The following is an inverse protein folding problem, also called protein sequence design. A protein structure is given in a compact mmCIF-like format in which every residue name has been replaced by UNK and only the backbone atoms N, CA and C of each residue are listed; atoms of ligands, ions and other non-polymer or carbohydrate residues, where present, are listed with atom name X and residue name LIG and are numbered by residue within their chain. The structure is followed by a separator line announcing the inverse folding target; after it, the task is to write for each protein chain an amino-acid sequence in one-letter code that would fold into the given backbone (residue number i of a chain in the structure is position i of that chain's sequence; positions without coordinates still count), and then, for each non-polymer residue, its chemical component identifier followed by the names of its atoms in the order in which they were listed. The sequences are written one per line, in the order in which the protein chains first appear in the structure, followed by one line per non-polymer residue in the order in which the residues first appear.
data_IF_453372995726
#
_entry.id   IF_453372995726
#
_cell.length_a   1.000
_cell.length_b   1.000
_cell.length_c   1.000
_cell.angle_alpha   90.00
_cell.angle_beta   90.00
_cell.angle_gamma   90.00
#
_symmetry.space_group_name_H-M   'P 1'
#
loop_
_entity.id
_entity.type
_entity.pdbx_description
1 polymer ?
#
# COMPACT_ATOMS: atom_id res chain seq x y z
N UNK A 1 2.59 7.54 -5.35
CA UNK A 1 2.07 7.27 -6.13
C UNK A 1 2.31 6.16 -7.25
N UNK A 2 1.94 5.43 -8.26
CA UNK A 2 2.71 4.63 -9.22
C UNK A 2 1.49 4.76 -10.33
N UNK A 3 2.01 5.62 -11.14
CA UNK A 3 1.36 5.67 -12.62
C UNK A 3 1.37 5.51 -13.80
N UNK A 4 2.98 4.34 -13.79
CA UNK A 4 3.32 3.67 -15.21
C UNK A 4 2.91 2.07 -14.83
N UNK A 5 2.47 1.22 -15.05
CA UNK A 5 2.71 -0.35 -15.23
C UNK A 5 4.56 -0.70 -15.12
N UNK A 6 5.32 -0.88 -14.65
CA UNK A 6 6.51 -1.18 -15.13
C UNK A 6 7.03 -3.03 -14.42
N UNK A 7 7.68 -3.78 -15.20
CA UNK A 7 7.90 -4.94 -15.01
C UNK A 7 8.75 -5.37 -13.72
N UNK A 8 8.90 -4.42 -12.39
CA UNK A 8 10.13 -4.28 -11.52
C UNK A 8 9.12 -3.81 -10.26
N UNK A 9 7.59 -3.88 -10.59
CA UNK A 9 7.20 -3.31 -9.13
C UNK A 9 7.06 -4.28 -8.01
N UNK A 10 7.19 -5.65 -8.43
CA UNK A 10 7.49 -6.92 -7.09
C UNK A 10 8.93 -6.57 -6.51
N UNK A 11 9.91 -6.41 -7.55
CA UNK A 11 10.90 -5.99 -6.69
C UNK A 11 11.62 -4.72 -6.00
N UNK A 12 10.30 -3.80 -6.72
CA UNK A 12 10.70 -2.37 -5.68
C UNK A 12 9.82 -2.46 -4.30
N UNK A 13 8.61 -3.44 -4.10
CA UNK A 13 8.36 -3.39 -3.24
C UNK A 13 8.86 -4.26 -2.26
N UNK A 14 9.58 -5.62 -2.71
CA UNK A 14 10.77 -5.85 -1.60
C UNK A 14 11.95 -5.62 -1.10
N UNK A 15 12.36 -4.65 -2.24
CA UNK A 15 13.57 -3.60 -2.02
C UNK A 15 12.91 -2.66 -0.56
N UNK A 16 11.85 -2.20 -0.73
CA UNK A 16 11.24 -1.46 0.66
C UNK A 16 11.10 -1.86 1.84
N UNK A 17 10.48 -3.19 1.48
CA UNK A 17 10.05 -3.97 2.44
C UNK A 17 11.01 -4.43 3.33
N UNK A 18 12.44 -5.09 2.66
CA UNK A 18 13.71 -5.53 3.46
C UNK A 18 14.68 -4.41 3.88
N UNK A 19 14.54 -3.14 3.42
CA UNK A 19 15.38 -1.57 4.23
C UNK A 19 14.31 -1.52 5.12
N UNK A 20 13.07 -1.28 5.30
CA UNK A 20 12.09 -1.04 6.38
C UNK A 20 12.46 -1.48 7.76
N UNK A 21 12.92 -2.92 7.35
CA UNK A 21 13.67 -3.91 8.70
C UNK A 21 14.88 -3.36 9.54
N UNK A 22 15.60 -2.64 9.02
CA UNK A 22 16.76 -1.87 8.97
C UNK A 22 16.73 -1.03 10.20
N UNK A 23 15.53 -0.50 9.91
CA UNK A 23 15.08 0.94 10.67
C UNK A 23 14.31 0.59 11.90
N UNK A 24 14.00 -0.62 11.86
CA UNK A 24 13.42 -1.62 13.17
C UNK A 24 14.79 -1.92 14.24
N UNK A 25 15.60 -2.91 13.62
CA UNK A 25 16.02 -3.50 14.96
C UNK A 25 17.99 -3.05 14.59
N UNK A 26 18.37 -2.83 16.55
CA UNK A 26 19.97 -1.56 15.90
C UNK A 26 20.77 -3.21 16.20
N UNK A 27 21.81 -2.68 16.34
CA UNK A 27 23.21 -3.43 16.51
C UNK A 27 23.07 -4.29 17.68
N UNK A 28 23.07 -5.48 18.20
CA UNK A 28 23.15 -6.19 19.33
C UNK A 28 21.66 -6.79 19.88
N UNK A 29 20.68 -6.25 19.20
CA UNK A 29 19.00 -6.64 19.38
C UNK A 29 18.79 -7.68 19.06
N UNK A 30 18.02 -8.73 20.08
CA UNK A 30 17.62 -10.42 19.32
C UNK A 30 16.88 -9.82 18.36
N UNK A 31 16.61 -10.98 17.13
CA UNK A 31 15.75 -10.96 15.93
C UNK A 31 13.98 -10.69 16.82
N UNK A 32 13.80 -11.40 17.59
CA UNK A 32 12.45 -10.87 18.17
C UNK A 32 11.87 -10.17 18.58
N UNK A 33 12.78 -9.04 18.40
CA UNK A 33 12.45 -7.35 18.24
C UNK A 33 12.11 -6.51 17.49
N UNK A 34 12.29 -7.19 15.97
CA UNK A 34 11.82 -6.60 14.90
C UNK A 34 10.25 -6.37 14.97
N UNK A 35 10.24 -5.08 14.42
CA UNK A 35 8.79 -4.23 14.44
C UNK A 35 8.05 -4.43 12.97
N UNK A 36 6.59 -5.36 13.12
CA UNK A 36 6.06 -4.95 12.04
C UNK A 36 5.79 -3.88 11.27
N UNK A 37 6.24 -4.29 9.68
CA UNK A 37 6.26 -2.74 8.86
C UNK A 37 5.08 -2.96 7.81
N UNK A 38 4.49 -2.13 7.59
CA UNK A 38 3.82 -1.72 6.47
C UNK A 38 4.59 -1.44 4.96
N UNK A 39 4.25 -1.46 3.88
CA UNK A 39 5.09 -1.17 2.61
C UNK A 39 3.51 -1.32 1.42
N UNK A 40 3.84 0.35 1.56
CA UNK A 40 1.65 0.34 0.89
C UNK A 40 1.80 0.96 -0.97
N UNK A 41 1.77 0.36 -2.08
CA UNK A 41 2.08 0.65 -3.15
C UNK A 41 0.56 1.45 -3.59
N UNK A 42 0.19 2.78 -4.07
CA UNK A 42 -0.90 2.82 -4.41
C UNK A 42 -0.50 3.45 -6.19
N UNK A 43 -1.48 2.40 -6.75
CA UNK A 43 -1.29 2.11 -7.88
C UNK A 43 -2.55 2.69 -8.98
N UNK A 44 -2.51 3.62 -9.84
CA UNK A 44 -3.49 4.19 -10.46
C UNK A 44 -3.82 3.40 -11.55
N UNK A 45 -3.62 2.01 -11.67
CA UNK A 45 -3.56 1.35 -12.72
C UNK A 45 -3.63 -0.25 -11.99
N UNK A 46 -4.33 -1.13 -13.02
CA UNK A 46 -4.20 -2.61 -11.99
C UNK A 46 -3.05 -3.20 -12.26
N UNK A 47 -2.34 -3.58 -11.81
CA UNK A 47 -0.79 -4.15 -11.81
C UNK A 47 -0.34 -5.65 -11.87
N UNK A 48 -1.89 -6.44 -12.06
CA UNK A 48 -1.93 -7.85 -11.62
C UNK A 48 -3.62 -8.29 -12.79
N UNK A 49 -3.69 -7.55 -13.45
CA UNK A 49 -5.22 -7.34 -14.20
C UNK A 49 -6.04 -8.86 -13.56
N UNK A 50 -6.27 -8.48 -12.68
CA UNK A 50 -7.52 -9.23 -11.85
C UNK A 50 -8.49 -8.45 -10.80
N UNK A 51 -8.68 -7.38 -11.46
CA UNK A 51 -9.65 -6.56 -11.13
C UNK A 51 -10.15 -6.04 -9.73
N UNK A 52 -9.37 -6.68 -8.48
CA UNK A 52 -8.89 -6.84 -7.23
C UNK A 52 -8.84 -5.29 -6.65
N UNK A 53 -9.58 -4.36 -5.71
CA UNK A 53 -8.86 -3.00 -5.30
C UNK A 53 -7.79 -3.17 -4.69
N UNK A 54 -7.87 -4.59 -3.64
CA UNK A 54 -6.25 -3.96 -2.78
C UNK A 54 -5.89 -5.69 -3.21
N UNK A 55 -4.32 -6.21 -3.57
CA UNK A 55 -3.80 -7.34 -3.13
C UNK A 55 -2.73 -7.13 -2.19
N UNK A 56 -2.91 -8.08 -1.11
CA UNK A 56 -2.47 -8.42 0.23
C UNK A 56 -1.18 -9.76 0.45
N UNK A 57 0.17 -9.22 -0.04
CA UNK A 57 1.30 -10.10 0.02
C UNK A 57 1.63 -10.83 1.70
N UNK A 58 1.44 -11.96 1.64
CA UNK A 58 2.12 -12.79 2.46
C UNK A 58 2.93 -13.79 1.48
N UNK A 59 3.99 -14.20 2.79
CA UNK A 59 4.66 -15.79 2.22
C UNK A 59 4.37 -16.51 2.87
N UNK A 60 4.16 -17.89 1.89
CA UNK A 60 3.39 -19.08 2.29
C UNK A 60 4.43 -20.38 2.05
N UNK A 61 4.64 -21.26 2.62
CA UNK A 61 5.46 -22.40 2.74
C UNK A 61 4.53 -23.05 1.02
N UNK A 62 5.75 -23.42 -0.18
CA UNK A 62 5.78 -23.26 -0.85
C UNK A 62 4.69 -25.12 -1.52
N UNK A 63 5.25 -25.80 -0.48
CA UNK A 63 3.99 -27.56 -0.89
C UNK A 63 3.17 -27.04 -0.52
N UNK A 64 2.31 -26.65 0.69
CA UNK A 64 1.32 -26.94 1.55
C UNK A 64 0.35 -25.80 1.46
N UNK A 65 0.96 -24.47 1.38
CA UNK A 65 0.12 -23.35 1.76
C UNK A 65 0.08 -22.74 2.94
N UNK A 66 -0.05 -23.69 3.98
CA UNK A 66 -0.70 -23.67 5.31
C UNK A 66 0.01 -23.21 6.25
N UNK A 67 1.10 -22.90 5.93
CA UNK A 67 2.12 -22.18 7.46
C UNK A 67 2.68 -20.90 6.54
N UNK A 68 2.19 -20.17 6.95
CA UNK A 68 2.83 -18.46 6.73
C UNK A 68 3.99 -17.99 7.38
N UNK A 69 5.19 -17.67 6.81
CA UNK A 69 6.31 -17.06 7.05
C UNK A 69 6.08 -15.96 7.87
N UNK A 70 6.05 -15.86 8.89
CA UNK A 70 5.40 -14.52 9.87
C UNK A 70 7.26 -13.57 10.10
N UNK A 71 7.19 -13.16 8.87
CA UNK A 71 8.25 -11.87 8.54
C UNK A 71 8.00 -10.63 9.07
N UNK A 72 6.87 -10.31 9.46
CA UNK A 72 6.04 -9.01 10.37
C UNK A 72 6.00 -8.04 9.43
N UNK A 73 6.53 -8.14 8.10
CA UNK A 73 6.43 -7.18 6.82
C UNK A 73 5.23 -7.56 5.79
N UNK A 74 4.35 -6.39 5.87
CA UNK A 74 2.91 -6.34 5.27
C UNK A 74 3.26 -5.69 3.76
N UNK A 75 2.91 -6.18 2.84
CA UNK A 75 2.84 -5.05 1.83
C UNK A 75 1.65 -5.41 1.01
N UNK A 76 0.84 -4.40 0.47
CA UNK A 76 -0.30 -3.93 0.03
C UNK A 76 -0.46 -3.28 -1.18
N UNK A 77 -1.25 -3.85 -2.00
CA UNK A 77 -1.11 -2.77 -2.78
C UNK A 77 -3.00 -2.16 -3.36
N UNK A 78 -2.52 -0.79 -3.26
CA UNK A 78 -4.27 -0.10 -3.52
C UNK A 78 -4.08 0.04 -5.25
N UNK A 79 -5.22 -0.79 -5.98
CA UNK A 79 -4.90 -0.86 -7.27
C UNK A 79 -6.61 0.48 -7.61
N UNK A 80 -6.30 1.35 -7.88
CA UNK A 80 -7.64 2.69 -8.19
C UNK A 80 -8.38 1.90 -9.45
N UNK A 81 -8.40 0.98 -10.52
CA UNK A 81 -9.22 0.41 -10.87
C UNK A 81 -9.71 -0.79 -10.69
N UNK A 82 -9.38 -1.46 -9.21
CA UNK A 82 -9.94 -2.38 -9.07
C UNK A 82 -11.79 -2.25 -7.99
N UNK A 83 -12.71 -3.35 -8.68
CA UNK A 83 -14.12 -3.12 -8.65
C UNK A 83 -15.18 -4.06 -7.33
N UNK A 84 -13.95 -4.12 -6.14
CA UNK A 84 -14.49 -4.81 -5.46
C UNK A 84 -15.80 -4.66 -4.34
N UNK A 85 -16.98 -5.23 -4.81
CA UNK A 85 -18.12 -4.92 -4.07
C UNK A 85 -18.31 -4.62 -2.77
N UNK A 86 -17.36 -5.00 -1.90
CA UNK A 86 -17.55 -5.29 -0.71
C UNK A 86 -16.62 -4.35 0.29
N UNK A 87 -16.07 -3.70 -0.35
CA UNK A 87 -15.43 -2.17 -0.13
C UNK A 87 -16.07 -1.62 1.07
N UNK A 88 -15.36 -0.39 1.72
CA UNK A 88 -16.69 0.37 2.55
C UNK A 88 -16.10 1.52 1.97
N UNK A 89 -17.43 2.18 2.31
CA UNK A 89 -17.39 3.35 1.48
C UNK A 89 -15.73 4.88 1.30
N UNK A 90 -15.73 4.65 2.20
CA UNK A 90 -14.18 5.46 2.26
C UNK A 90 -12.93 4.76 1.90
N UNK A 91 -13.19 3.76 1.69
CA UNK A 91 -12.30 2.98 0.80
C UNK A 91 -12.33 3.17 -0.71
N UNK A 92 -13.54 3.16 -1.30
CA UNK A 92 -14.11 3.28 -3.04
C UNK A 92 -13.97 5.38 -2.94
N UNK A 93 -14.44 6.02 -2.09
CA UNK A 93 -13.84 7.32 -2.17
C UNK A 93 -11.97 7.54 -2.02
N UNK A 94 -11.15 6.93 -1.42
CA UNK A 94 -9.92 6.93 -1.55
C UNK A 94 -9.16 6.19 -3.26
N UNK A 95 -9.89 5.30 -3.40
CA UNK A 95 -9.76 5.16 -5.12
C UNK A 95 -10.32 5.95 -6.00
N UNK A 96 -10.91 6.54 -6.27
CA UNK A 96 -12.04 7.47 -6.73
C UNK A 96 -10.89 8.56 -6.42
N UNK A 97 -10.39 9.06 -5.49
CA UNK A 97 -9.43 9.80 -5.13
C UNK A 97 -8.32 9.59 -5.84
N UNK A 98 -7.52 8.41 -6.30
CA UNK A 98 -6.46 8.32 -6.56
C UNK A 98 -6.57 8.36 -8.49
N UNK A 99 -7.59 8.57 -8.36
CA UNK A 99 -8.22 8.85 -9.91
C UNK A 99 -8.14 10.21 -10.47
N UNK A 100 -8.20 10.88 -9.43
CA UNK A 100 -8.39 12.35 -9.29
C UNK A 100 -9.95 12.94 -9.51
N UNK A 101 -10.47 12.01 -9.11
CA UNK A 101 -12.31 11.90 -8.91
C UNK A 101 -12.15 12.80 -7.59
N UNK A 102 -12.20 13.95 -7.83
CA UNK A 102 -12.81 14.76 -6.35
C UNK A 102 -14.04 15.59 -5.96
N UNK A 103 -15.23 14.43 -5.71
CA UNK A 103 -16.12 14.68 -5.16
C UNK A 103 -16.66 14.45 -4.34
N UNK A 104 -16.10 14.99 -3.16
CA UNK A 104 -16.18 14.50 -1.72
C UNK A 104 -15.83 15.67 -0.95
N UNK A 105 -17.24 16.64 -1.28
CA UNK A 105 -17.11 18.19 -0.34
C UNK A 105 -16.78 17.95 1.11
N UNK A 106 -17.69 16.72 1.66
CA UNK A 106 -16.96 16.41 3.26
C UNK A 106 -16.46 15.33 3.51
N UNK A 107 -16.34 14.67 4.80
CA UNK A 107 -15.07 13.94 5.02
C UNK A 107 -13.93 13.47 4.75
N UNK A 108 -13.29 12.42 4.97
CA UNK A 108 -12.00 11.92 4.97
C UNK A 108 -11.02 12.70 3.56
N UNK A 109 -11.52 12.25 2.70
CA UNK A 109 -11.09 12.63 1.45
C UNK A 109 -11.17 14.33 1.31
N UNK A 110 -11.96 15.01 1.50
CA UNK A 110 -11.93 16.53 2.03
C UNK A 110 -11.00 16.94 2.97
N UNK A 111 -10.77 16.01 3.77
CA UNK A 111 -9.60 16.78 4.81
C UNK A 111 -7.93 16.40 4.09
N UNK A 112 -8.20 14.86 3.60
CA UNK A 112 -6.74 14.69 2.66
C UNK A 112 -6.88 15.96 2.02
N UNK A 113 -7.37 16.28 1.05
CA UNK A 113 -7.22 17.53 0.13
C UNK A 113 -6.96 18.80 0.64
N UNK A 114 -7.03 18.97 1.95
CA UNK A 114 -7.29 20.18 2.64
C UNK A 114 -5.48 20.24 2.62
N UNK A 115 -5.23 19.18 3.51
CA UNK A 115 -4.02 18.92 3.77
C UNK A 115 -3.06 18.98 3.29
N UNK A 116 -3.28 18.46 1.68
CA UNK A 116 -2.39 18.04 1.00
C UNK A 116 -2.04 20.06 0.05
N UNK A 117 -2.95 20.35 -0.16
CA UNK A 117 -3.35 21.65 -0.42
C UNK A 117 -2.98 22.98 0.27
N UNK A 118 -2.47 22.57 1.93
CA UNK A 118 -1.94 22.94 2.89
C UNK A 118 -0.13 23.48 2.08
N UNK A 119 0.10 21.75 2.42
CA UNK A 119 1.56 21.60 1.88
C UNK A 119 1.83 21.99 0.70
N UNK A 120 1.09 21.75 -0.32
CA UNK A 120 2.10 22.62 -1.34
C UNK A 120 1.65 24.09 -1.62
N UNK A 121 0.83 24.76 -1.23
CA UNK A 121 1.05 26.04 -0.81
C UNK A 121 1.78 26.85 0.10
N UNK A 122 2.06 25.75 0.47
CA UNK A 122 3.39 26.19 1.93
C UNK A 122 4.67 26.64 1.53
N UNK A 123 4.98 26.44 0.24
CA UNK A 123 6.07 26.51 -0.46
C UNK A 123 7.57 25.84 0.18
N UNK A 124 7.23 24.70 0.64
CA UNK A 124 8.19 23.60 1.01
C UNK A 124 8.43 22.57 0.08
#
# INVERSE_FOLDING_TARGET
MQTTKTNDLEQRMLYYAMNLNRFTLRTGQSYSKLKSSYVVFLCTFDPYDQGESVYDFAYFDKRTRSIEFKTGTHVKVFNSKGNDHDLNRKMRDFLDYMNGIINHPEGYIASLQKDIDQYVNSGK
#
